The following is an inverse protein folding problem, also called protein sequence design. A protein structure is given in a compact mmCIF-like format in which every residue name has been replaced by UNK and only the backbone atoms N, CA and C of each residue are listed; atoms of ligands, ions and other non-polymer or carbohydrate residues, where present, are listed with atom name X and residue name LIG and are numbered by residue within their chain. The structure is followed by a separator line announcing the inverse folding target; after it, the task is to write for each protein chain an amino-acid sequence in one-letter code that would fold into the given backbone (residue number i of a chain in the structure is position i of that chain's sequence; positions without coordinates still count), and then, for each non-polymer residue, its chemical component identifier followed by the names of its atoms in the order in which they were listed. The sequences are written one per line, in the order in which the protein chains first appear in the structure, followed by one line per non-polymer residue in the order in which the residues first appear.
data_IF_590733026225
#
_entry.id   IF_590733026225
#
_cell.length_a   1.000
_cell.length_b   1.000
_cell.length_c   1.000
_cell.angle_alpha   90.00
_cell.angle_beta   90.00
_cell.angle_gamma   90.00
#
_symmetry.space_group_name_H-M   'P 1'
#
loop_
_entity.id
_entity.type
_entity.pdbx_description
1 polymer ?
#
# COMPACT_ATOMS: atom_id res chain seq x y z
N UNK A 1 7.14 -13.01 12.14
CA UNK A 1 6.14 -12.03 12.85
C UNK A 1 4.34 -11.98 12.69
N UNK A 2 4.12 -12.09 14.06
CA UNK A 2 2.93 -11.97 14.38
C UNK A 2 2.59 -10.79 14.53
N UNK A 3 0.95 -10.55 13.55
CA UNK A 3 0.58 -9.60 13.59
C UNK A 3 -1.11 -9.97 13.03
N UNK A 4 -2.06 -8.71 12.58
CA UNK A 4 -3.08 -9.16 12.01
C UNK A 4 -2.96 -9.73 10.59
N UNK A 5 -3.65 -10.72 10.37
CA UNK A 5 -3.74 -11.71 9.09
C UNK A 5 -3.01 -12.57 9.33
N UNK A 6 -1.91 -12.26 10.18
CA UNK A 6 -1.04 -13.96 10.46
C UNK A 6 -0.49 -13.97 12.00
N UNK A 7 -1.73 -14.54 12.72
CA UNK A 7 -1.61 -14.48 13.94
C UNK A 7 -0.58 -15.13 14.81
N UNK A 8 0.00 -16.33 13.89
CA UNK A 8 1.02 -17.52 14.06
C UNK A 8 2.29 -16.96 13.43
N UNK A 9 2.38 -15.56 13.02
CA UNK A 9 3.55 -14.96 12.55
C UNK A 9 3.27 -15.53 10.85
N UNK A 10 4.49 -14.74 10.01
CA UNK A 10 4.77 -14.96 8.93
C UNK A 10 6.43 -15.07 9.05
N UNK A 11 6.86 -16.35 8.04
CA UNK A 11 8.67 -17.05 8.00
C UNK A 11 8.57 -16.75 6.13
N UNK A 12 9.11 -16.18 5.77
CA UNK A 12 9.68 -15.70 4.60
C UNK A 12 10.59 -16.75 4.69
N UNK A 13 11.40 -18.01 4.17
CA UNK A 13 12.08 -18.94 3.44
C UNK A 13 13.42 -17.71 2.99
N UNK A 14 14.55 -18.32 4.03
CA UNK A 14 15.73 -17.18 3.49
C UNK A 14 16.25 -17.48 1.66
N UNK A 15 15.77 -18.60 1.12
CA UNK A 15 15.83 -19.05 -0.20
C UNK A 15 14.77 -18.15 -1.20
N UNK A 16 13.94 -18.35 -0.58
CA UNK A 16 12.99 -17.05 -1.91
C UNK A 16 13.22 -15.87 -1.85
N UNK A 17 14.14 -15.34 -0.65
CA UNK A 17 14.75 -13.84 -1.05
C UNK A 17 15.92 -13.61 -2.05
N UNK A 18 16.11 -12.94 -3.03
CA UNK A 18 16.59 -12.38 -3.69
C UNK A 18 17.36 -11.22 -3.55
N UNK A 19 18.77 -11.34 -3.01
CA UNK A 19 19.27 -10.47 -2.33
C UNK A 19 20.12 -9.61 -3.77
N UNK A 20 20.71 -8.32 -4.23
CA UNK A 20 21.46 -7.85 -4.94
C UNK A 20 22.04 -6.91 -4.26
N UNK A 21 23.51 -6.50 -4.66
CA UNK A 21 24.16 -5.18 -3.54
C UNK A 21 24.77 -4.76 -4.94
N UNK A 22 24.80 -3.35 -4.59
CA UNK A 22 25.56 -2.45 -5.84
C UNK A 22 25.74 -1.04 -4.91
N UNK A 23 26.87 -0.45 -5.14
CA UNK A 23 27.32 0.83 -5.05
C UNK A 23 26.12 2.01 -4.57
N UNK A 24 26.36 2.60 -3.25
CA UNK A 24 25.28 3.06 -3.09
C UNK A 24 25.63 4.57 -4.07
N UNK A 25 24.95 5.41 -4.79
CA UNK A 25 25.05 6.26 -5.85
C UNK A 25 24.72 7.67 -4.78
N UNK A 26 25.87 8.25 -4.43
CA UNK A 26 25.82 9.65 -3.53
C UNK A 26 26.85 10.47 -4.08
N UNK A 27 26.81 12.15 -4.22
CA UNK A 27 27.35 13.08 -4.36
C UNK A 27 29.00 12.78 -3.44
N UNK A 28 29.84 12.42 -4.08
CA UNK A 28 31.31 12.45 -3.77
C UNK A 28 31.43 12.09 -2.14
N UNK A 29 32.63 11.45 -1.78
CA UNK A 29 33.28 10.84 -0.46
C UNK A 29 34.03 9.94 -0.61
N UNK A 30 35.16 9.96 0.12
CA UNK A 30 36.05 8.35 -0.16
C UNK A 30 35.31 7.08 0.54
N UNK A 31 35.13 6.27 -0.60
CA UNK A 31 34.17 4.92 0.21
C UNK A 31 33.04 5.08 -0.50
N UNK A 32 32.29 6.06 -1.34
CA UNK A 32 30.56 5.48 -1.99
C UNK A 32 31.25 5.05 -2.99
N UNK A 33 32.55 4.67 -3.86
CA UNK A 33 32.91 4.24 -5.14
C UNK A 33 33.38 2.80 -5.22
N UNK A 34 33.81 2.36 -3.69
CA UNK A 34 34.26 0.72 -3.06
C UNK A 34 33.70 -0.15 -2.93
N UNK A 35 32.49 0.40 -2.11
CA UNK A 35 31.65 -0.21 -1.24
C UNK A 35 30.17 -0.24 -1.62
N UNK A 36 29.74 -1.88 -1.64
CA UNK A 36 28.27 -2.36 -2.42
C UNK A 36 27.60 -2.51 -1.42
N UNK A 37 27.51 -1.18 -0.59
CA UNK A 37 26.57 -1.19 0.59
C UNK A 37 25.02 -0.90 -0.09
N UNK A 38 24.84 -0.86 -0.86
CA UNK A 38 23.45 -0.92 -1.39
C UNK A 38 22.72 -2.06 -1.56
N UNK A 39 21.39 -1.97 -1.25
CA UNK A 39 21.08 -4.12 -0.66
C UNK A 39 19.85 -3.39 -1.23
N UNK A 40 19.02 -4.17 -2.48
CA UNK A 40 18.34 -4.56 -2.71
C UNK A 40 17.49 -5.94 -2.61
N UNK A 41 16.36 -5.91 -2.06
CA UNK A 41 16.11 -7.31 -1.53
C UNK A 41 14.18 -7.76 -2.80
N UNK A 42 14.17 -8.52 -2.82
CA UNK A 42 13.14 -8.90 -3.70
C UNK A 42 12.54 -10.19 -3.66
N UNK A 43 11.03 -10.10 -3.27
CA UNK A 43 10.41 -11.23 -3.29
C UNK A 43 9.26 -11.65 -4.10
N UNK A 44 9.07 -12.80 -4.52
CA UNK A 44 7.98 -13.15 -5.22
C UNK A 44 6.69 -13.25 -4.83
N UNK A 45 5.86 -12.74 -4.37
CA UNK A 45 4.62 -13.00 -3.75
C UNK A 45 3.63 -14.12 -4.42
N UNK A 46 3.59 -14.30 -5.52
CA UNK A 46 3.01 -15.25 -6.87
C UNK A 46 3.62 -16.84 -6.28
N UNK A 47 4.77 -16.83 -5.64
CA UNK A 47 5.32 -18.08 -5.68
C UNK A 47 5.72 -18.28 -4.42
N UNK A 48 5.91 -17.59 -3.88
CA UNK A 48 6.00 -17.80 -2.17
C UNK A 48 5.45 -18.88 -1.21
N UNK A 49 5.67 -19.91 -1.00
CA UNK A 49 5.57 -20.71 0.36
C UNK A 49 5.30 -19.61 1.87
N UNK A 50 5.48 -18.85 2.01
CA UNK A 50 5.36 -18.18 3.25
C UNK A 50 3.46 -17.95 3.10
N UNK A 51 2.99 -17.77 2.14
CA UNK A 51 1.77 -17.14 2.14
C UNK A 51 0.61 -18.24 1.74
N UNK A 52 -0.38 -18.22 2.48
CA UNK A 52 -1.70 -18.91 2.30
C UNK A 52 -2.36 -18.21 1.34
N UNK A 53 -2.99 -19.39 0.38
CA UNK A 53 -4.14 -18.48 -0.36
C UNK A 53 -5.02 -17.31 -0.63
N UNK A 54 -5.70 -16.67 1.15
CA UNK A 54 -5.94 -15.53 1.35
C UNK A 54 -4.83 -14.50 1.38
N UNK A 55 -4.46 -15.15 2.35
CA UNK A 55 -2.83 -13.62 2.59
C UNK A 55 -2.36 -13.57 1.10
N UNK A 56 -2.09 -14.38 0.05
CA UNK A 56 -1.55 -14.26 -1.13
C UNK A 56 -2.29 -12.86 -2.29
N UNK A 57 -3.84 -13.27 -2.27
CA UNK A 57 -4.68 -12.28 -2.47
C UNK A 57 -4.55 -10.96 -1.92
N UNK A 58 -4.95 -11.03 -0.43
CA UNK A 58 -4.91 -9.92 -0.04
C UNK A 58 -3.37 -9.05 -0.47
N UNK A 59 -2.56 -9.99 -0.05
CA UNK A 59 -1.33 -9.08 -0.10
C UNK A 59 -0.69 -8.48 -1.97
N UNK A 60 -1.15 -9.15 -2.60
CA UNK A 60 -0.84 -8.82 -3.71
C UNK A 60 -1.76 -7.65 -4.27
N UNK A 61 -3.22 -8.01 -3.83
CA UNK A 61 -4.60 -6.64 -3.98
C UNK A 61 -4.03 -5.39 -3.25
N UNK A 62 -3.28 -5.44 -1.83
CA UNK A 62 -3.24 -4.10 -1.24
C UNK A 62 -1.74 -3.53 -1.72
N UNK A 63 -0.49 -4.54 -2.60
CA UNK A 63 0.96 -4.09 -2.72
C UNK A 63 0.99 -3.39 -4.35
N UNK A 64 -0.83 -4.09 -4.70
CA UNK A 64 -0.18 -3.69 -6.58
C UNK A 64 0.17 -2.34 -7.20
N UNK A 65 -0.09 -1.75 -7.05
CA UNK A 65 1.01 -0.51 -7.20
C UNK A 65 2.25 -0.43 -7.04
N UNK A 66 3.00 -1.23 -5.88
CA UNK A 66 4.67 -1.79 -5.51
C UNK A 66 4.84 -2.42 -6.60
N UNK A 67 4.21 -3.35 -7.12
CA UNK A 67 4.70 -4.80 -8.17
C UNK A 67 5.15 -4.46 -9.06
N UNK A 68 6.42 -5.28 -9.55
CA UNK A 68 6.82 -5.54 -10.64
C UNK A 68 6.54 -7.14 -10.86
N UNK A 69 5.40 -7.39 -12.10
CA UNK A 69 4.88 -8.66 -12.39
C UNK A 69 4.51 -9.70 -10.87
N UNK A 70 4.09 -8.78 -9.83
CA UNK A 70 4.27 -9.64 -8.52
C UNK A 70 5.59 -9.87 -7.41
N UNK A 71 6.61 -9.01 -8.56
CA UNK A 71 7.52 -9.15 -7.38
C UNK A 71 7.53 -7.99 -6.66
N UNK A 72 7.30 -7.87 -5.17
CA UNK A 72 8.14 -6.87 -4.61
C UNK A 72 9.54 -6.75 -4.07
N UNK A 73 9.83 -5.19 -4.46
CA UNK A 73 11.52 -5.00 -4.29
C UNK A 73 11.12 -3.85 -3.38
N UNK A 74 12.58 -3.86 -2.20
CA UNK A 74 12.59 -3.02 -1.03
C UNK A 74 14.32 -2.54 -1.90
N UNK A 75 14.93 -1.21 -1.35
CA UNK A 75 16.05 -1.07 -1.54
C UNK A 75 16.13 -0.25 0.63
N UNK A 76 17.49 -0.63 0.80
CA UNK A 76 18.44 0.06 1.54
C UNK A 76 19.57 0.54 0.99
N UNK A 77 19.88 2.05 1.83
CA UNK A 77 20.96 2.60 1.10
C UNK A 77 22.01 3.35 2.09
N UNK A 78 21.36 3.60 3.46
CA UNK A 78 21.52 4.66 4.38
C UNK A 78 22.24 4.10 5.01
N UNK A 79 23.08 3.27 5.33
CA UNK A 79 24.31 2.47 6.06
C UNK A 79 25.48 2.60 5.10
N UNK A 80 26.64 2.96 5.88
CA UNK A 80 27.77 2.22 4.64
C UNK A 80 27.87 1.03 4.73
N UNK A 81 27.18 0.24 5.76
CA UNK A 81 27.62 -1.09 5.84
C UNK A 81 26.62 -1.66 5.22
N UNK A 82 26.83 -2.78 4.54
CA UNK A 82 25.88 -3.61 4.30
C UNK A 82 25.17 -4.52 4.48
N UNK A 83 25.59 -5.09 5.93
CA UNK A 83 25.06 -5.93 6.79
C UNK A 83 23.57 -4.58 7.81
N UNK A 84 23.84 -3.64 7.69
CA UNK A 84 23.16 -2.89 8.57
C UNK A 84 21.55 -2.51 7.28
N UNK A 85 22.00 -2.12 6.05
CA UNK A 85 21.13 -1.93 4.97
C UNK A 85 20.49 -3.32 4.59
N UNK A 86 21.41 -4.73 4.66
CA UNK A 86 20.43 -5.78 4.43
C UNK A 86 19.70 -5.95 5.87
N UNK A 87 19.26 -5.72 6.97
CA UNK A 87 18.86 -5.64 8.25
C UNK A 87 17.47 -4.54 8.00
N UNK A 88 17.91 -3.52 7.41
CA UNK A 88 16.72 -2.24 7.50
C UNK A 88 16.03 -3.14 5.90
N UNK A 89 16.33 -3.13 5.20
CA UNK A 89 15.75 -4.43 4.01
C UNK A 89 14.95 -5.07 4.30
N UNK A 90 15.10 -6.16 5.10
CA UNK A 90 14.09 -7.14 5.76
C UNK A 90 13.36 -6.38 6.66
N UNK A 91 13.83 -5.90 7.23
CA UNK A 91 12.36 -4.89 8.39
C UNK A 91 11.47 -4.53 7.20
N UNK A 92 12.26 -3.38 6.59
CA UNK A 92 10.95 -2.98 5.49
C UNK A 92 9.74 -3.60 5.11
N UNK A 93 10.76 -4.98 3.89
CA UNK A 93 10.07 -5.84 3.81
C UNK A 93 8.79 -6.58 4.70
N UNK A 94 9.65 -6.47 5.85
CA UNK A 94 8.59 -7.29 6.79
C UNK A 94 7.43 -6.23 6.93
N UNK A 95 7.72 -4.80 7.51
CA UNK A 95 6.56 -3.93 7.59
C UNK A 95 5.37 -3.85 6.92
N UNK A 96 5.96 -3.75 5.41
CA UNK A 96 5.38 -3.85 3.89
C UNK A 96 4.32 -5.11 3.94
N UNK A 97 4.58 -6.25 4.51
CA UNK A 97 3.97 -7.57 4.51
C UNK A 97 3.24 -7.52 5.54
N UNK A 98 3.62 -6.91 6.96
CA UNK A 98 2.60 -7.04 8.20
C UNK A 98 1.39 -6.04 8.00
N UNK A 99 1.45 -5.06 6.79
CA UNK A 99 0.32 -3.74 6.70
C UNK A 99 -0.53 -4.61 5.54
N UNK A 100 -0.02 -5.10 4.70
CA UNK A 100 -0.89 -5.71 3.45
C UNK A 100 -1.63 -6.78 3.84
N UNK A 101 -1.22 -7.79 4.99
CA UNK A 101 -1.77 -8.65 5.40
C UNK A 101 -2.91 -8.24 6.78
N UNK A 102 -2.50 -7.01 6.68
CA UNK A 102 -3.99 -6.67 8.14
C UNK A 102 -5.21 -7.10 7.15
N UNK A 103 -6.37 -7.32 7.96
CA UNK A 103 -7.55 -7.28 7.59
C UNK A 103 -8.12 -5.94 7.31
N UNK A 104 -8.86 -5.57 5.91
CA UNK A 104 -9.53 -4.35 5.83
C UNK A 104 -10.46 -3.92 7.08
N UNK A 105 -10.12 -2.60 7.83
CA UNK A 105 -11.20 -2.62 8.68
C UNK A 105 -12.64 -2.07 7.94
N UNK A 106 -14.12 -3.00 8.71
CA UNK A 106 -15.51 -2.79 7.99
C UNK A 106 -15.95 -1.51 8.31
N UNK A 107 -15.40 -0.50 7.05
CA UNK A 107 -16.52 0.32 7.51
C UNK A 107 -17.97 0.42 7.55
N UNK A 108 -18.41 0.94 8.60
CA UNK A 108 -19.77 0.92 8.48
C UNK A 108 -20.23 2.14 7.71
N UNK A 109 -21.32 1.99 7.03
CA UNK A 109 -22.30 3.00 6.66
C UNK A 109 -22.98 4.15 7.63
N UNK A 110 -22.28 5.21 7.18
CA UNK A 110 -22.51 6.23 8.02
C UNK A 110 -24.04 7.18 7.51
N UNK A 111 -25.14 7.00 8.84
CA UNK A 111 -26.25 7.14 8.40
C UNK A 111 -26.25 9.35 7.83
N UNK A 112 -26.77 9.44 6.91
CA UNK A 112 -26.46 10.89 6.35
C UNK A 112 -26.57 11.54 7.51
N UNK A 113 -26.43 12.98 8.40
CA UNK A 113 -27.08 14.08 9.17
C UNK A 113 -27.91 14.22 8.62
N UNK A 114 -28.48 14.62 9.39
CA UNK A 114 -29.69 15.89 9.45
C UNK A 114 -29.49 17.06 8.54
N UNK A 115 -28.27 17.61 8.81
CA UNK A 115 -27.83 18.84 7.95
C UNK A 115 -28.20 18.56 6.84
N UNK A 116 -27.58 17.36 6.07
CA UNK A 116 -27.23 17.27 4.99
C UNK A 116 -28.47 16.81 4.05
N UNK A 117 -29.39 16.08 5.08
CA UNK A 117 -30.67 15.83 4.90
C UNK A 117 -31.68 17.22 4.52
N UNK A 118 -31.32 18.18 5.62
CA UNK A 118 -31.86 19.63 5.07
C UNK A 118 -31.31 20.37 3.71
N UNK A 119 -30.46 20.25 3.68
CA UNK A 119 -29.71 21.04 2.31
C UNK A 119 -29.98 20.45 1.47
N UNK A 120 -30.23 19.13 1.08
CA UNK A 120 -30.63 18.15 0.23
C UNK A 120 -32.13 18.69 -0.22
N UNK A 121 -32.83 18.44 0.77
CA UNK A 121 -34.27 19.30 0.98
C UNK A 121 -34.78 20.56 0.21
N UNK A 122 -34.09 21.46 0.44
CA UNK A 122 -33.45 22.77 0.58
C UNK A 122 -33.57 23.26 -0.74
N UNK A 123 -31.92 22.40 -1.54
CA UNK A 123 -31.74 22.33 -2.77
C UNK A 123 -32.92 21.47 -3.87
N UNK A 124 -33.32 20.99 -3.31
CA UNK A 124 -34.43 20.29 -3.93
C UNK A 124 -36.14 20.98 -4.47
N UNK A 125 -36.46 21.94 -3.29
CA UNK A 125 -36.96 23.01 -3.49
C UNK A 125 -36.66 24.20 -3.95
N UNK A 126 -35.70 24.39 -4.35
CA UNK A 126 -35.37 25.49 -4.82
C UNK A 126 -34.83 25.11 -6.50
N UNK A 127 -34.56 23.85 -7.29
CA UNK A 127 -34.68 23.40 -8.45
C UNK A 127 -35.75 23.29 -8.88
N UNK A 128 -37.07 23.39 -7.73
CA UNK A 128 -38.59 22.75 -7.90
C UNK A 128 -39.23 24.36 -8.53
N UNK A 129 -38.91 25.31 -7.66
CA UNK A 129 -39.42 26.31 -7.84
C UNK A 129 -38.94 27.14 -9.65
N UNK A 130 -37.41 27.37 -9.41
CA UNK A 130 -36.53 27.68 -10.97
C UNK A 130 -37.11 26.76 -11.88
N UNK A 131 -37.81 25.37 -11.84
CA UNK A 131 -38.40 24.79 -13.04
C UNK A 131 -40.14 24.88 -13.39
N UNK A 132 -40.65 25.41 -12.18
CA UNK A 132 -42.14 26.38 -12.11
C UNK A 132 -42.14 27.52 -12.77
N UNK A 133 -40.74 28.38 -12.64
CA UNK A 133 -40.72 29.70 -12.83
C UNK A 133 -40.33 29.75 -14.80
N UNK A 134 -39.42 28.07 -15.17
CA UNK A 134 -39.47 28.13 -16.34
C UNK A 134 -40.27 27.64 -17.06
N UNK A 135 -41.54 27.43 -16.48
CA UNK A 135 -42.59 26.53 -17.06
C UNK A 135 -43.69 28.05 -18.52
N UNK A 136 -43.28 27.67 -19.23
CA UNK A 136 -43.95 28.99 -19.86
C UNK A 136 -45.87 28.70 -19.52
N UNK A 137 -46.48 30.00 -19.09
CA UNK A 137 -47.98 30.52 -18.93
C UNK A 137 -48.84 29.92 -20.58
N UNK A 138 -49.28 28.78 -19.92
CA UNK A 138 -50.66 28.54 -20.94
C UNK A 138 -50.60 29.46 -21.53
N UNK A 139 -50.75 29.48 -23.44
CA UNK A 139 -51.85 30.07 -24.47
C UNK A 139 -53.17 29.85 -23.85
N UNK A 140 -53.52 30.50 -23.34
CA UNK A 140 -55.42 30.54 -23.17
C UNK A 140 -55.84 30.81 -24.91
#
# INVERSE_FOLDING_TARGET
MPGPGAPRGLRVPAAELQEQFSHASGPGGQGVNTTDSRVQLSLDLTTTSALDDTQRARVLAALDARLATGVLTVTAAEHRSQRRNRTAARERLAALLREALAPPVPRRPTKPTRGSKRRRLEAKKQRSVTKQQRRKPGLD
#
